data_IF_509034367597
#
_entry.id   IF_509034367597
#
_cell.length_a   1.000
_cell.length_b   1.000
_cell.length_c   1.000
_cell.angle_alpha   90.00
_cell.angle_beta   90.00
_cell.angle_gamma   90.00
#
_symmetry.space_group_name_H-M   'P 1'
#
loop_
_entity.id
_entity.type
_entity.pdbx_description
1 polymer ?
#
# COMPACT_ATOMS: atom_id res chain seq x y z
N UNK A 1 -22.12 -2.91 5.42
CA UNK A 1 -21.02 -2.96 5.91
C UNK A 1 -20.58 -4.58 6.54
N UNK A 2 -20.06 -5.07 6.64
CA UNK A 2 -20.17 -6.72 6.78
C UNK A 2 -20.07 -6.54 8.47
N UNK A 3 -20.43 -7.64 9.20
CA UNK A 3 -19.85 -7.77 10.53
C UNK A 3 -18.65 -8.29 10.93
N UNK A 4 -18.35 -7.64 11.85
CA UNK A 4 -17.09 -7.96 12.70
C UNK A 4 -15.69 -7.09 11.88
N UNK A 5 -15.69 -6.79 10.68
CA UNK A 5 -14.95 -5.93 9.78
C UNK A 5 -14.41 -4.71 10.75
N UNK A 6 -13.16 -4.29 10.48
CA UNK A 6 -12.41 -3.10 11.35
C UNK A 6 -12.09 -2.04 10.23
N UNK A 7 -12.33 -0.64 10.44
CA UNK A 7 -11.17 -0.41 9.61
C UNK A 7 -10.67 0.93 10.00
N UNK A 8 -9.40 0.72 9.46
CA UNK A 8 -8.30 2.49 10.11
C UNK A 8 -8.73 3.34 9.83
N UNK A 9 -8.25 4.91 10.72
CA UNK A 9 -8.88 5.78 10.80
C UNK A 9 -8.29 6.77 9.51
N UNK A 10 -7.53 6.19 8.53
CA UNK A 10 -7.42 7.56 7.76
C UNK A 10 -8.02 7.95 6.32
N UNK A 11 -8.31 9.55 6.76
CA UNK A 11 -9.56 10.16 5.82
C UNK A 11 -10.00 9.95 4.37
N UNK A 12 -8.09 9.47 3.73
CA UNK A 12 -8.60 8.90 2.44
C UNK A 12 -7.89 7.77 2.08
N UNK A 13 -7.40 7.39 3.10
CA UNK A 13 -6.46 5.52 2.99
C UNK A 13 -6.83 4.86 3.46
N UNK A 14 -8.11 4.62 4.17
CA UNK A 14 -7.71 3.65 4.87
C UNK A 14 -8.38 2.57 4.63
N UNK A 15 -7.94 1.04 5.49
CA UNK A 15 -7.65 -0.23 5.12
C UNK A 15 -9.10 -1.05 5.93
N UNK A 16 -9.53 -1.53 5.52
CA UNK A 16 -10.31 -2.71 6.13
C UNK A 16 -10.07 -3.89 6.16
N UNK A 17 -10.22 -4.37 7.27
CA UNK A 17 -9.54 -6.24 7.80
C UNK A 17 -11.09 -6.82 8.75
N UNK A 18 -10.92 -8.08 7.95
CA UNK A 18 -12.07 -8.82 8.63
C UNK A 18 -11.14 -10.23 9.18
N UNK A 19 -11.37 -10.65 10.17
CA UNK A 19 -10.52 -12.04 11.31
C UNK A 19 -9.78 -11.43 12.38
N UNK A 20 -9.34 -12.70 12.44
CA UNK A 20 -8.53 -12.95 14.28
C UNK A 20 -7.19 -10.89 14.65
N UNK A 21 -7.00 -11.07 13.52
CA UNK A 21 -6.00 -10.08 13.14
C UNK A 21 -6.29 -8.39 12.84
N UNK A 22 -7.61 -8.31 12.89
CA UNK A 22 -8.01 -7.30 11.95
C UNK A 22 -8.19 -6.00 12.53
N UNK A 23 -7.89 -6.23 14.08
CA UNK A 23 -7.93 -4.85 14.86
C UNK A 23 -6.64 -4.51 14.99
N UNK A 24 -5.82 -5.46 15.14
CA UNK A 24 -4.04 -5.08 14.81
C UNK A 24 -3.75 -4.65 13.83
N UNK A 25 -4.25 -4.72 12.34
CA UNK A 25 -3.96 -4.44 11.09
C UNK A 25 -4.39 -2.68 11.01
N UNK A 26 -5.21 -2.66 11.92
CA UNK A 26 -6.36 -1.39 11.42
C UNK A 26 -6.49 -0.49 12.66
N UNK A 27 -5.65 -0.77 13.82
CA UNK A 27 -4.94 0.13 14.93
C UNK A 27 -4.77 1.50 14.96
N UNK A 28 -3.79 1.13 14.30
CA UNK A 28 -2.78 2.51 13.89
C UNK A 28 -2.78 3.06 12.51
N UNK A 29 -2.67 4.14 11.88
CA UNK A 29 -2.69 4.42 10.56
C UNK A 29 -2.14 6.28 10.50
N UNK A 30 -0.81 5.99 10.00
CA UNK A 30 -0.59 7.93 10.12
C UNK A 30 -1.13 8.90 8.93
N UNK A 31 -1.63 9.90 9.26
CA UNK A 31 -1.56 10.78 8.53
C UNK A 31 -0.68 11.43 7.40
N UNK A 32 0.14 11.24 8.15
CA UNK A 32 1.67 11.69 6.78
C UNK A 32 2.15 10.49 5.76
N UNK A 33 2.12 9.75 6.62
CA UNK A 33 2.66 8.30 6.20
C UNK A 33 1.98 6.87 6.08
N UNK A 34 0.54 7.38 5.48
CA UNK A 34 -0.19 6.22 5.45
C UNK A 34 -0.14 4.83 4.96
N UNK A 35 0.76 5.02 4.14
CA UNK A 35 1.49 3.70 3.62
C UNK A 35 2.82 3.29 4.07
N UNK A 36 3.51 4.02 5.23
CA UNK A 36 4.60 3.30 6.06
C UNK A 36 4.29 2.38 6.70
N UNK A 37 5.82 2.15 7.13
CA UNK A 37 6.01 0.76 7.90
C UNK A 37 5.01 0.61 9.78
N UNK A 38 4.94 2.06 9.78
CA UNK A 38 3.70 1.49 11.40
C UNK A 38 2.42 1.85 10.47
N UNK A 39 2.04 1.43 10.27
CA UNK A 39 0.43 1.61 9.46
C UNK A 39 -0.40 -0.11 8.95
N UNK A 40 -0.83 -0.04 8.37
CA UNK A 40 -1.71 -1.60 7.95
C UNK A 40 -0.30 -2.36 7.32
N UNK A 41 0.40 -1.38 5.87
CA UNK A 41 1.18 -2.28 5.33
C UNK A 41 2.48 -2.86 6.04
N UNK A 42 2.94 -2.21 6.99
CA UNK A 42 3.98 -2.33 7.38
C UNK A 42 3.31 -3.54 8.76
N UNK A 43 2.20 -3.64 9.10
CA UNK A 43 1.89 -4.74 9.60
C UNK A 43 1.98 -6.29 8.94
N UNK A 44 0.95 -5.68 7.85
CA UNK A 44 0.82 -6.79 6.63
C UNK A 44 2.18 -7.58 6.26
N UNK A 45 3.14 -6.82 6.20
CA UNK A 45 4.61 -6.83 6.14
C UNK A 45 5.40 -7.73 6.98
N UNK A 46 5.50 -7.15 8.40
CA UNK A 46 5.94 -8.23 9.55
C UNK A 46 5.31 -9.28 9.59
N UNK A 47 3.83 -9.64 9.26
CA UNK A 47 3.08 -10.62 9.07
C UNK A 47 3.22 -11.94 8.17
N UNK A 48 4.17 -11.64 7.19
CA UNK A 48 4.56 -12.21 6.38
C UNK A 48 2.90 -12.62 5.64
N UNK A 49 2.10 -11.30 5.12
CA UNK A 49 0.88 -11.79 4.12
C UNK A 49 1.12 -11.85 3.12
N UNK A 50 -0.12 -12.29 2.19
CA UNK A 50 0.05 -12.71 0.73
C UNK A 50 -0.82 -11.51 0.33
N UNK A 51 -0.64 -10.92 -0.93
CA UNK A 51 -1.39 -10.23 -1.57
C UNK A 51 -1.81 -11.08 -2.92
N UNK A 52 -3.55 -10.70 -2.89
CA UNK A 52 -3.62 -11.10 -4.38
C UNK A 52 -4.38 -9.89 -5.02
N UNK A 53 -3.93 -9.54 -6.49
CA UNK A 53 -5.03 -8.86 -7.47
C UNK A 53 -5.64 -9.93 -7.85
N UNK A 54 -7.16 -9.58 -8.02
CA UNK A 54 -8.01 -9.79 -8.57
C UNK A 54 -8.93 -9.53 -9.88
N UNK A 55 -8.58 -9.76 -11.18
CA UNK A 55 -8.86 -9.22 -12.47
C UNK A 55 -8.23 -7.58 -12.55
N UNK A 56 -7.26 -7.66 -11.24
CA UNK A 56 -6.64 -6.00 -11.31
C UNK A 56 -5.23 -6.05 -11.84
N UNK A 57 -4.80 -5.09 -12.21
CA UNK A 57 -3.16 -4.67 -12.42
C UNK A 57 -2.37 -3.98 -11.60
N UNK A 58 -1.18 -3.99 -11.53
CA UNK A 58 -0.49 -3.36 -10.11
C UNK A 58 -0.41 -2.26 -10.24
N UNK A 59 -1.10 -1.94 -11.15
CA UNK A 59 -1.29 -0.18 -11.20
C UNK A 59 -2.36 0.04 -9.54
N UNK A 60 -3.40 -1.21 -9.13
CA UNK A 60 -3.73 -1.38 -8.45
C UNK A 60 -3.36 -1.76 -6.98
N UNK A 61 -1.46 -2.24 -6.72
CA UNK A 61 -1.25 -2.68 -6.05
C UNK A 61 -0.53 -2.10 -4.85
N UNK A 62 -1.49 -1.82 -3.93
CA UNK A 62 -0.94 -0.44 -2.95
C UNK A 62 0.47 -0.96 -1.88
N UNK A 63 0.62 -1.97 -2.35
CA UNK A 63 1.29 -2.70 -1.45
C UNK A 63 2.92 -1.68 -1.72
N UNK A 64 3.09 -1.47 -3.50
CA UNK A 64 4.22 -0.90 -3.66
C UNK A 64 4.42 0.44 -2.84
N UNK A 65 3.42 1.09 -2.43
CA UNK A 65 3.68 2.15 -1.81
C UNK A 65 4.68 1.87 -0.59
N UNK A 66 4.47 0.94 -0.28
CA UNK A 66 5.87 0.47 0.67
C UNK A 66 7.46 0.38 0.10
N UNK A 67 7.11 -0.25 -1.22
CA UNK A 67 8.75 -0.23 -1.91
C UNK A 67 9.43 0.88 -2.36
N UNK A 68 8.29 1.96 -2.73
CA UNK A 68 8.34 3.36 -3.06
C UNK A 68 9.45 4.00 -1.23
N UNK A 69 8.99 4.09 -0.73
CA UNK A 69 9.08 4.47 0.77
C UNK A 69 10.43 3.57 1.20
N UNK A 70 10.72 2.84 0.89
CA UNK A 70 12.01 1.94 1.29
C UNK A 70 13.20 2.32 0.04
N UNK A 71 12.53 2.39 -1.12
CA UNK A 71 13.30 2.81 -2.00
C UNK A 71 13.97 4.34 -2.30
N UNK A 72 12.99 5.02 -2.14
CA UNK A 72 13.16 6.50 -1.96
C UNK A 72 12.98 7.15 -0.64
N UNK A 73 13.50 6.99 0.57
CA UNK A 73 13.16 7.93 1.78
C UNK A 73 13.21 9.48 1.93
N UNK A 74 13.31 9.74 0.68
CA UNK A 74 13.53 11.36 0.48
C UNK A 74 12.50 11.54 -0.63
N UNK A 75 11.73 10.49 -0.80
CA UNK A 75 10.45 11.66 -1.41
C UNK A 75 9.83 12.51 -1.41
N UNK A 76 10.25 13.99 -2.58
CA UNK A 76 9.45 15.38 -1.81
C UNK A 76 7.76 15.13 -1.44
N UNK A 77 7.76 16.00 -0.36
CA UNK A 77 6.38 16.05 0.03
C UNK A 77 5.21 16.71 -0.36
N UNK A 78 4.18 16.31 -0.61
CA UNK A 78 3.09 16.77 -1.12
C UNK A 78 1.48 17.29 0.01
N UNK A 79 1.19 18.36 -0.10
CA UNK A 79 0.40 18.80 0.69
C UNK A 79 -1.07 18.64 0.87
N UNK A 80 -1.81 17.80 1.43
CA UNK A 80 -2.85 17.39 1.76
C UNK A 80 -3.91 17.94 2.56
N UNK A 81 -5.00 17.73 2.68
CA UNK A 81 -5.81 17.79 3.77
C UNK A 81 -7.25 17.21 3.34
N UNK A 82 -8.05 16.99 5.14
CA UNK A 82 -9.38 16.46 5.01
C UNK A 82 -10.28 16.20 5.71
N UNK A 83 -11.31 16.44 5.59
CA UNK A 83 -12.36 17.28 6.50
C UNK A 83 -12.42 15.81 7.48
N UNK A 84 -12.18 16.17 8.97
CA UNK A 84 -12.19 14.89 10.08
C UNK A 84 -12.96 15.52 10.82
N UNK A 85 -13.61 15.01 12.24
CA UNK A 85 -14.03 15.24 13.14
C UNK A 85 -12.63 14.86 14.25
N UNK A 86 -12.28 16.03 15.28
CA UNK A 86 -11.27 16.72 16.51
C UNK A 86 -11.89 16.94 17.55
N UNK A 87 -11.90 16.71 18.28
CA UNK A 87 -12.67 16.46 19.85
C UNK A 87 -13.88 16.65 19.36
N UNK A 88 -14.65 15.84 18.68
CA UNK A 88 -16.29 16.16 17.92
C UNK A 88 -16.67 17.43 17.09
N UNK A 89 -16.27 17.67 17.12
CA UNK A 89 -16.07 18.84 15.88
C UNK A 89 -15.91 18.48 14.50
N UNK A 90 -16.15 19.04 13.19
CA UNK A 90 -15.96 18.79 12.25
C UNK A 90 -14.76 19.94 11.56
N UNK A 91 -13.74 19.43 11.81
CA UNK A 91 -12.25 20.14 11.11
C UNK A 91 -11.85 20.07 9.85
N UNK A 92 -11.32 20.88 9.30
CA UNK A 92 -10.51 20.52 7.92
C UNK A 92 -9.09 20.41 8.60
N UNK A 93 -8.25 19.54 8.14
CA UNK A 93 -7.25 18.97 8.65
C UNK A 93 -6.25 19.03 7.80
N UNK A 94 -4.96 19.78 7.78
CA UNK A 94 -4.10 19.63 6.61
C UNK A 94 -2.86 18.81 7.43
N UNK A 95 -2.36 18.02 6.34
CA UNK A 95 -1.21 17.30 6.63
C UNK A 95 -0.74 17.03 5.19
N UNK A 96 0.97 16.46 5.28
CA UNK A 96 1.92 16.23 4.04
C UNK A 96 1.84 15.15 4.05
N UNK A 97 2.26 14.26 2.89
CA UNK A 97 2.42 13.05 2.64
C UNK A 97 3.64 12.43 1.65
N UNK A 98 4.16 11.90 1.66
CA UNK A 98 5.53 11.48 0.41
C UNK A 98 4.43 11.28 -0.98
N UNK A 99 5.46 11.97 -2.04
CA UNK A 99 4.55 12.00 -3.66
C UNK A 99 4.95 10.49 -3.83
N UNK A 100 3.83 9.45 -3.97
CA UNK A 100 3.98 8.13 -4.83
C UNK A 100 4.43 8.87 -6.07
N UNK A 101 4.36 7.67 -6.69
CA UNK A 101 4.46 7.46 -8.32
C UNK A 101 3.85 6.29 -8.63
N UNK A 102 2.54 5.52 -8.50
CA UNK A 102 2.17 4.42 -9.20
C UNK A 102 2.24 4.41 -10.34
N UNK A 103 1.89 5.19 -11.18
CA UNK A 103 2.70 4.98 -12.59
C UNK A 103 3.33 4.10 -12.93
N UNK A 104 4.68 4.39 -12.20
CA UNK A 104 5.67 2.94 -12.72
C UNK A 104 5.22 1.59 -12.44
N UNK A 105 4.49 1.54 -11.70
CA UNK A 105 3.98 -0.06 -10.95
C UNK A 105 3.70 -0.83 -11.97
N UNK A 106 2.74 -0.97 -12.78
CA UNK A 106 2.61 -1.93 -14.02
C UNK A 106 3.84 -2.50 -14.57
N UNK A 107 4.97 -1.89 -14.98
CA UNK A 107 6.05 -1.79 -15.27
C UNK A 107 7.09 -2.56 -14.06
N UNK A 108 6.92 -2.25 -12.60
CA UNK A 108 7.51 -2.83 -11.65
C UNK A 108 7.39 -4.90 -11.84
N UNK A 109 6.01 -4.55 -11.70
CA UNK A 109 4.89 -5.37 -11.68
C UNK A 109 5.17 -6.47 -12.43
N UNK A 110 5.17 -6.05 -13.69
CA UNK A 110 5.71 -7.25 -14.92
C UNK A 110 7.33 -7.88 -15.40
N UNK A 111 8.32 -6.86 -14.39
CA UNK A 111 9.25 -7.21 -14.51
C UNK A 111 9.37 -8.84 -13.49
N UNK A 112 8.44 -8.14 -12.19
CA UNK A 112 8.67 -9.31 -11.13
C UNK A 112 7.59 -10.56 -11.60
N UNK A 113 6.95 -10.12 -12.43
CA UNK A 113 6.27 -11.61 -13.14
C UNK A 113 7.26 -12.76 -13.62
N UNK A 114 8.11 -11.85 -14.52
CA UNK A 114 8.90 -12.30 -15.45
C UNK A 114 10.41 -12.87 -14.48
N UNK A 115 10.24 -12.50 -13.56
CA UNK A 115 11.71 -12.94 -12.32
C UNK A 115 10.92 -14.19 -11.53
N UNK A 116 9.88 -13.90 -11.63
CA UNK A 116 8.74 -15.32 -10.95
C UNK A 116 8.51 -15.10 -9.20
N UNK A 117 8.89 -13.95 -9.25
CA UNK A 117 8.30 -13.39 -7.63
C UNK A 117 6.65 -13.11 -7.54
N UNK A 118 6.15 -13.27 -8.87
CA UNK A 118 4.58 -13.33 -8.72
C UNK A 118 3.96 -14.26 -9.52
N UNK A 119 3.17 -15.26 -9.34
CA UNK A 119 2.37 -16.43 -9.65
C UNK A 119 0.70 -15.62 -10.18
N UNK A 120 1.03 -16.09 -11.57
CA UNK A 120 -0.59 -15.49 -12.55
C UNK A 120 -1.13 -17.10 -12.73
N UNK A 121 -2.79 -16.21 -12.31
CA UNK A 121 -3.76 -17.40 -13.15
C UNK A 121 -4.57 -17.06 -12.54
N UNK A 122 -5.69 -17.84 -13.16
CA UNK A 122 -7.37 -17.35 -12.96
C UNK A 122 -8.22 -17.90 -12.25
N UNK A 123 -8.96 -16.94 -11.91
CA UNK A 123 -10.25 -17.15 -10.96
C UNK A 123 -11.63 -16.82 -11.86
N UNK A 124 -12.27 -18.12 -12.44
CA UNK A 124 -13.50 -17.59 -13.40
C UNK A 124 -12.29 -16.76 -15.26
N UNK A 125 -13.00 -15.74 -15.58
CA UNK A 125 -12.49 -15.36 -16.54
C UNK A 125 -11.14 -14.77 -16.13
N UNK A 126 -11.32 -14.22 -15.26
CA UNK A 126 -9.92 -12.84 -14.36
C UNK A 126 -8.89 -13.15 -14.58
N UNK A 127 -7.56 -12.53 -15.35
CA UNK A 127 -6.66 -12.97 -15.03
C UNK A 127 -6.16 -12.32 -13.56
N UNK A 128 -5.28 -12.93 -12.39
CA UNK A 128 -5.21 -12.98 -11.29
C UNK A 128 -3.91 -12.82 -10.79
N UNK A 129 -2.60 -12.49 -9.68
CA UNK A 129 -1.78 -12.29 -9.53
C UNK A 129 -1.92 -12.36 -8.00
N UNK A 130 -0.77 -13.49 -7.55
CA UNK A 130 -0.64 -13.99 -6.01
C UNK A 130 0.64 -14.19 -6.04
N UNK A 131 1.07 -13.30 -4.56
CA UNK A 131 2.45 -12.94 -4.12
C UNK A 131 2.84 -12.84 -2.73
N UNK A 132 3.99 -13.09 -2.23
CA UNK A 132 4.38 -13.03 -0.86
C UNK A 132 4.31 -11.63 -1.04
N UNK A 133 4.44 -10.70 0.65
CA UNK A 133 4.04 -9.05 0.48
C UNK A 133 5.48 -8.49 0.53
N UNK A 134 5.75 -9.48 1.57
CA UNK A 134 7.67 -9.55 1.81
C UNK A 134 8.42 -9.81 0.46
N UNK A 135 8.11 -10.39 -0.50
CA UNK A 135 9.16 -10.78 -1.56
C UNK A 135 8.80 -9.62 -2.34
N UNK A 136 7.34 -9.07 -2.89
CA UNK A 136 6.97 -8.12 -3.85
C UNK A 136 7.70 -6.69 -3.20
N UNK A 137 7.79 -6.08 -1.95
CA UNK A 137 8.11 -5.31 -1.30
C UNK A 137 9.35 -5.03 -1.27
N UNK A 138 10.27 -6.08 -1.05
CA UNK A 138 11.52 -5.57 -1.20
C UNK A 138 12.55 -6.05 -2.63
N UNK A 139 11.57 -6.93 -3.78
CA UNK A 139 11.90 -6.83 -4.92
C UNK A 139 12.01 -6.02 -5.88
N UNK A 140 10.50 -5.08 -5.47
CA UNK A 140 10.40 -3.96 -6.10
C UNK A 140 11.17 -2.73 -6.08
N UNK A 141 11.42 -2.75 -4.50
CA UNK A 141 11.95 -1.18 -3.77
C UNK A 141 13.38 -1.65 -4.26
N UNK A 142 14.19 -3.08 -4.61
CA UNK A 142 15.43 -3.24 -5.16
C UNK A 142 15.06 -1.98 -6.65
N UNK A 143 14.25 -2.80 -7.21
CA UNK A 143 13.99 -2.49 -8.80
C UNK A 143 14.03 -0.74 -8.74
N UNK A 144 13.35 -0.45 -8.16
CA UNK A 144 12.82 1.13 -7.89
C UNK A 144 14.63 1.69 -8.11
N UNK A 145 15.68 1.36 -6.52
CA UNK A 145 16.66 2.14 -6.26
C UNK A 145 17.55 2.12 -7.60
N UNK A 146 17.28 1.34 -7.91
CA UNK A 146 18.40 1.19 -9.23
C UNK A 146 17.90 2.16 -10.43
N UNK A 147 16.41 2.52 -10.70
CA UNK A 147 15.96 3.51 -11.73
C UNK A 147 16.19 5.04 -11.09
N UNK A 148 16.02 5.27 -9.48
CA UNK A 148 16.05 6.53 -9.35
C UNK A 148 14.73 7.00 -8.93
N UNK A 149 14.62 7.87 -8.34
CA UNK A 149 13.67 8.48 -8.02
C UNK A 149 13.08 9.90 -9.34
N UNK A 150 11.77 9.46 -9.49
CA UNK A 150 11.25 9.68 -10.26
C UNK A 150 11.03 11.32 -11.10
N UNK A 151 11.00 12.05 -9.68
CA UNK A 151 11.32 13.63 -9.20
C UNK A 151 12.83 14.46 -9.24
N UNK A 152 13.41 13.28 -10.28
CA UNK A 152 14.66 13.96 -10.33
C UNK A 152 15.20 14.96 -11.79
#
# INVERSE_FOLDING_TARGET
SWPGARRSLHPTCSFAALGPEAEWITAWQSLGEPFGDDGPLGVLYRSAARILLLGAGFDACTALHLSELKAWPSLPRIAEGSAMTVDGQRRWVRFDVAAGYPDGFPGIGQALVRQGVVRTGRVGSATCHLMSMTAIVDAAAGLMAEQGAPFG
#
